data_IF_400573801332
#
_entry.id   IF_400573801332
#
_cell.length_a   1.000
_cell.length_b   1.000
_cell.length_c   1.000
_cell.angle_alpha   90.00
_cell.angle_beta   90.00
_cell.angle_gamma   90.00
#
_symmetry.space_group_name_H-M   'P 1'
#
loop_
_entity.id
_entity.type
_entity.pdbx_description
1 polymer ?
#
# COMPACT_ATOMS: atom_id res chain seq x y z
N UNK A 1 5.32 -11.86 4.45
CA UNK A 1 5.36 -11.23 5.74
C UNK A 1 4.63 -10.09 5.75
N UNK A 2 3.92 -9.83 6.37
CA UNK A 2 3.25 -8.18 6.56
C UNK A 2 4.00 -7.72 7.58
N UNK A 3 4.30 -6.96 7.13
CA UNK A 3 5.27 -5.75 8.27
C UNK A 3 4.30 -5.10 8.65
N UNK A 4 3.57 -4.68 9.55
CA UNK A 4 2.44 -3.76 10.15
C UNK A 4 3.08 -3.47 11.56
N UNK A 5 2.52 -2.08 11.54
CA UNK A 5 2.65 -1.68 13.27
C UNK A 5 1.49 -1.33 13.69
N UNK A 6 1.24 -1.90 14.84
CA UNK A 6 0.00 -1.30 15.61
C UNK A 6 0.15 -0.90 17.09
N UNK A 7 -0.71 0.08 16.92
CA UNK A 7 -0.71 0.97 18.21
C UNK A 7 -2.07 1.09 18.64
N UNK A 8 -2.86 0.97 19.83
CA UNK A 8 -3.95 0.96 20.22
C UNK A 8 -4.26 1.17 21.82
N UNK A 9 -5.05 2.06 22.09
CA UNK A 9 -5.00 2.72 23.31
C UNK A 9 -5.40 1.33 24.25
N UNK A 10 -5.13 1.57 25.77
CA UNK A 10 -5.46 0.62 26.48
C UNK A 10 -4.38 -0.96 26.43
N UNK A 11 -3.30 -0.90 25.19
CA UNK A 11 -2.65 -1.65 24.74
C UNK A 11 -2.02 -2.60 25.82
N UNK A 12 -1.50 -3.93 26.46
CA UNK A 12 -0.91 -4.22 27.12
C UNK A 12 1.06 -4.24 26.43
N UNK A 13 0.68 -4.11 24.69
CA UNK A 13 2.07 -4.52 24.29
C UNK A 13 3.40 -3.51 24.49
N UNK A 14 3.92 -4.22 25.23
CA UNK A 14 5.62 -3.56 25.26
C UNK A 14 5.82 -2.38 24.72
N UNK A 15 5.55 -2.83 23.18
CA UNK A 15 6.11 -1.97 21.51
C UNK A 15 4.96 -1.17 21.69
N UNK A 16 3.87 -0.55 22.09
CA UNK A 16 2.69 -0.07 22.01
C UNK A 16 3.20 1.72 21.53
N UNK A 17 3.91 1.97 22.76
CA UNK A 17 4.79 3.25 22.81
C UNK A 17 5.70 3.47 21.34
N UNK A 18 6.73 2.30 21.15
CA UNK A 18 7.45 3.18 20.53
C UNK A 18 6.81 2.78 18.68
N UNK A 19 5.49 1.85 19.15
CA UNK A 19 4.31 1.97 17.69
C UNK A 19 4.10 3.18 17.24
N UNK A 20 3.37 3.85 18.59
CA UNK A 20 2.78 4.92 18.47
C UNK A 20 3.83 6.05 18.10
N UNK A 21 5.13 6.18 18.42
CA UNK A 21 5.87 7.00 17.79
C UNK A 21 6.51 6.78 16.55
N UNK A 22 6.17 5.80 15.85
CA UNK A 22 6.78 5.44 14.60
C UNK A 22 5.50 5.66 13.47
N UNK A 23 4.41 5.50 14.23
CA UNK A 23 2.94 6.17 12.90
C UNK A 23 2.87 7.00 13.39
N UNK A 24 2.99 8.20 14.61
CA UNK A 24 2.69 9.77 14.69
C UNK A 24 4.48 10.22 14.01
N UNK A 25 5.76 9.63 13.33
CA UNK A 25 6.48 10.61 12.47
C UNK A 25 5.69 10.43 11.09
N UNK A 26 5.32 8.97 11.10
CA UNK A 26 4.89 8.12 9.55
C UNK A 26 3.36 9.89 9.17
N UNK A 27 2.66 10.10 10.15
CA UNK A 27 2.16 11.31 10.14
C UNK A 27 2.08 12.61 9.71
N UNK A 28 3.26 12.82 10.19
CA UNK A 28 4.02 14.02 10.34
C UNK A 28 4.23 14.50 8.96
N UNK A 29 5.21 13.20 8.47
CA UNK A 29 5.96 13.02 7.29
C UNK A 29 5.45 13.27 5.93
N UNK A 30 3.80 13.10 6.17
CA UNK A 30 2.88 13.52 5.01
C UNK A 30 2.84 14.72 4.51
N UNK A 31 3.56 15.37 5.50
CA UNK A 31 2.93 17.09 5.12
C UNK A 31 3.58 17.46 3.80
N UNK A 32 2.67 18.25 2.89
CA UNK A 32 3.17 18.06 1.44
C UNK A 32 2.66 17.06 0.66
N UNK A 33 2.88 16.25 0.89
CA UNK A 33 2.55 14.46 -0.22
C UNK A 33 0.87 14.68 -0.26
N UNK A 34 0.44 14.31 -1.91
CA UNK A 34 -0.64 14.13 -2.35
C UNK A 34 -0.98 12.52 -1.27
N UNK A 35 -1.95 12.51 -0.80
CA UNK A 35 -2.65 11.21 -0.39
C UNK A 35 -3.97 10.70 -0.69
N UNK A 36 -4.42 9.48 -1.04
CA UNK A 36 -5.82 9.05 -0.91
C UNK A 36 -6.37 9.00 0.95
N UNK A 37 -7.52 9.42 0.66
CA UNK A 37 -8.16 8.90 1.66
C UNK A 37 -9.35 8.39 1.50
N UNK A 38 -10.03 7.32 2.15
CA UNK A 38 -10.73 6.02 1.81
C UNK A 38 -11.88 6.25 3.06
N UNK A 39 -12.97 6.25 3.31
CA UNK A 39 -13.28 5.78 4.48
C UNK A 39 -14.39 4.64 4.07
N UNK A 40 -14.54 3.74 5.10
CA UNK A 40 -15.36 1.97 5.11
C UNK A 40 -16.01 1.86 6.08
N UNK A 41 -16.99 0.97 6.36
CA UNK A 41 -17.89 0.95 7.37
C UNK A 41 -16.76 -0.83 7.80
N UNK A 42 -16.53 -0.42 9.07
CA UNK A 42 -16.10 -2.63 9.34
C UNK A 42 -16.98 -3.31 8.97
N UNK A 43 -16.62 -4.85 8.20
CA UNK A 43 -17.52 -5.71 8.39
C UNK A 43 -17.84 -6.46 9.47
N UNK A 44 -18.75 -7.18 9.74
CA UNK A 44 -19.01 -8.02 11.38
C UNK A 44 -17.89 -8.54 11.95
N UNK A 45 -16.99 -9.12 11.11
CA UNK A 45 -15.81 -9.60 11.58
C UNK A 45 -15.12 -8.62 12.37
N UNK A 46 -14.78 -7.14 12.03
CA UNK A 46 -13.86 -6.38 12.54
C UNK A 46 -12.62 -5.98 12.01
N UNK A 47 -12.56 -7.10 11.01
CA UNK A 47 -11.04 -6.98 10.67
C UNK A 47 -11.02 -6.07 8.89
N UNK A 48 -10.07 -5.54 8.80
CA UNK A 48 -9.55 -4.35 8.09
C UNK A 48 -9.35 -5.38 7.07
N UNK A 49 -8.81 -6.51 6.76
CA UNK A 49 -8.09 -7.29 6.00
C UNK A 49 -9.43 -8.05 4.25
N UNK A 50 -10.93 -7.62 5.40
CA UNK A 50 -12.43 -7.86 4.42
C UNK A 50 -12.53 -6.97 4.58
N UNK A 51 -12.23 -5.74 4.56
CA UNK A 51 -13.28 -4.69 4.16
C UNK A 51 -12.69 -4.34 2.22
N UNK A 52 -13.39 -4.32 1.86
CA UNK A 52 -13.31 -3.57 0.41
C UNK A 52 -12.95 -2.47 -0.01
N UNK A 53 -11.65 -1.99 -0.23
CA UNK A 53 -11.56 -0.85 -0.76
C UNK A 53 -11.40 -0.38 -2.34
N UNK A 54 -11.86 -1.04 -3.09
CA UNK A 54 -12.70 -0.48 -4.39
C UNK A 54 -13.16 0.67 -4.65
N UNK A 55 -12.75 2.03 -5.20
CA UNK A 55 -13.15 3.18 -5.61
C UNK A 55 -14.32 3.38 -5.15
N UNK A 56 -14.55 4.24 -4.35
CA UNK A 56 -15.74 4.80 -4.19
C UNK A 56 -15.94 6.20 -4.37
N UNK A 57 -17.50 7.10 -4.67
CA UNK A 57 -17.80 8.51 -4.81
C UNK A 57 -16.82 9.16 -3.92
N UNK A 58 -16.84 8.64 -2.66
CA UNK A 58 -16.72 9.47 -1.36
C UNK A 58 -15.16 9.59 -1.18
N UNK A 59 -14.22 8.67 -1.82
CA UNK A 59 -12.83 8.50 -1.92
C UNK A 59 -12.29 10.06 -2.28
N UNK A 60 -11.04 10.34 -1.81
CA UNK A 60 -10.85 12.00 -2.28
C UNK A 60 -9.19 11.69 -2.59
N UNK A 61 -8.53 12.31 -3.02
CA UNK A 61 -7.05 12.59 -3.32
C UNK A 61 -7.02 13.97 -2.97
N UNK A 62 -5.71 13.98 -2.31
CA UNK A 62 -5.22 15.70 -1.98
C UNK A 62 -3.66 15.61 -1.47
N UNK A 63 -3.79 16.93 -1.59
CA UNK A 63 -2.45 17.44 -0.75
C UNK A 63 -2.97 17.71 0.69
N UNK A 64 -2.32 16.76 1.87
CA UNK A 64 -2.58 17.24 2.68
C UNK A 64 -1.46 17.97 3.64
N UNK A 65 -1.44 19.01 4.41
CA UNK A 65 -0.97 19.92 5.14
C UNK A 65 -0.89 20.06 6.68
N UNK A 66 0.13 20.58 7.00
CA UNK A 66 0.41 20.60 8.54
C UNK A 66 -0.11 19.99 9.58
N UNK A 67 0.39 18.31 8.96
CA UNK A 67 -0.32 16.82 9.83
C UNK A 67 0.11 17.48 11.11
N UNK A 68 -0.46 16.85 12.37
CA UNK A 68 0.28 16.93 13.83
C UNK A 68 -0.98 15.83 14.30
N UNK A 69 0.22 15.46 15.63
CA UNK A 69 -0.43 14.38 16.32
C UNK A 69 -0.47 15.39 17.90
N UNK A 70 -1.41 15.50 18.67
CA UNK A 70 -1.30 15.87 19.93
C UNK A 70 -2.19 14.97 21.04
N UNK A 71 -2.10 14.43 21.64
CA UNK A 71 -2.01 13.35 22.13
C UNK A 71 -2.07 11.56 21.01
N UNK A 72 -3.64 11.65 21.27
CA UNK A 72 -4.13 10.52 20.25
C UNK A 72 -4.92 11.05 19.64
N UNK A 73 -5.05 12.45 18.99
CA UNK A 73 -6.01 12.75 18.14
C UNK A 73 -5.12 13.44 16.74
N UNK A 74 -5.22 12.65 16.02
CA UNK A 74 -4.78 13.57 14.28
C UNK A 74 -5.13 14.28 13.83
N UNK A 75 -4.13 15.96 13.49
CA UNK A 75 -4.71 17.16 12.73
C UNK A 75 -4.21 17.25 11.57
N UNK A 76 -4.72 17.44 10.70
CA UNK A 76 -4.49 18.31 9.54
C UNK A 76 -5.48 19.44 8.42
N UNK A 77 -4.63 19.70 7.73
CA UNK A 77 -5.58 20.83 6.76
C UNK A 77 -5.57 20.11 5.35
N UNK A 78 -6.96 20.24 4.77
CA UNK A 78 -6.99 19.90 3.00
C UNK A 78 -7.00 20.96 2.62
N UNK A 79 -6.59 21.00 1.24
CA UNK A 79 -6.26 22.10 0.33
C UNK A 79 -6.89 23.15 0.34
N UNK A 80 -6.61 24.22 0.12
CA UNK A 80 -7.79 25.55 0.39
C UNK A 80 -8.59 25.36 1.68
N UNK A 81 -8.69 25.08 2.80
CA UNK A 81 -8.89 24.98 4.12
C UNK A 81 -8.51 25.81 4.91
N UNK A 82 -8.81 26.59 5.20
CA UNK A 82 -8.33 27.54 6.75
C UNK A 82 -8.19 26.38 8.24
N UNK A 83 -9.47 25.82 7.86
CA UNK A 83 -9.76 24.55 9.18
C UNK A 83 -9.02 23.31 9.50
N UNK A 84 -8.83 23.35 10.54
CA UNK A 84 -7.96 22.26 10.51
C UNK A 84 -8.96 21.20 11.20
N UNK A 85 -8.44 19.95 10.31
CA UNK A 85 -9.45 19.18 10.61
C UNK A 85 -8.72 18.09 11.85
N UNK A 86 -9.38 17.01 12.30
CA UNK A 86 -8.82 16.09 13.65
C UNK A 86 -9.96 15.02 13.37
N UNK A 87 -9.34 14.06 14.23
CA UNK A 87 -9.91 12.66 14.36
C UNK A 87 -9.18 12.02 15.65
N UNK A 88 -9.51 11.71 16.78
CA UNK A 88 -9.41 10.54 17.76
C UNK A 88 -9.44 9.77 18.03
N UNK A 89 -8.44 9.09 17.73
CA UNK A 89 -8.44 7.74 17.58
C UNK A 89 -8.65 6.24 18.66
N UNK A 90 -8.83 5.09 18.58
CA UNK A 90 -8.66 4.28 19.95
C UNK A 90 -7.80 3.67 19.66
N UNK A 91 -7.45 3.00 17.71
CA UNK A 91 -6.42 2.13 16.74
C UNK A 91 -5.76 2.58 15.95
N UNK A 92 -4.69 2.20 15.56
CA UNK A 92 -3.94 3.06 14.14
C UNK A 92 -2.77 1.76 14.08
N UNK A 93 -3.45 1.29 12.72
CA UNK A 93 -2.49 0.25 12.09
C UNK A 93 -1.42 0.80 10.74
N UNK A 94 -0.62 0.95 10.64
CA UNK A 94 0.58 1.35 9.89
C UNK A 94 1.08 0.09 8.97
N UNK A 95 0.70 -0.15 7.25
CA UNK A 95 1.09 -1.16 6.84
C UNK A 95 2.50 -0.85 5.69
N UNK A 96 3.24 -0.68 6.28
CA UNK A 96 5.06 -0.40 5.59
C UNK A 96 4.87 -0.80 4.48
N UNK A 97 4.15 -1.99 3.85
CA UNK A 97 4.76 -2.09 2.19
C UNK A 97 3.74 -1.54 1.63
N UNK A 98 2.59 -1.20 1.52
CA UNK A 98 1.46 -0.61 1.39
C UNK A 98 1.12 1.04 1.45
N UNK A 99 2.48 1.61 2.26
CA UNK A 99 2.40 2.59 2.58
C UNK A 99 0.65 3.57 3.08
N UNK A 100 0.19 2.64 4.02
CA UNK A 100 -1.01 3.42 4.40
C UNK A 100 -1.26 3.05 5.76
N UNK A 101 -1.85 3.68 6.44
CA UNK A 101 -2.57 3.72 7.94
C UNK A 101 -3.90 3.80 7.71
N UNK A 102 -3.98 2.57 8.91
CA UNK A 102 -5.63 2.39 9.07
C UNK A 102 -6.12 2.98 9.84
N UNK A 103 -6.71 4.22 10.07
CA UNK A 103 -7.63 5.12 11.65
C UNK A 103 -8.80 4.44 11.70
N UNK A 104 -8.79 4.42 12.92
CA UNK A 104 -10.18 3.87 13.61
C UNK A 104 -10.32 4.89 14.72
N UNK A 105 -11.49 6.41 14.40
CA UNK A 105 -11.57 6.95 14.98
C UNK A 105 -12.25 6.24 16.46
N UNK A 106 -11.85 7.18 17.73
CA UNK A 106 -12.91 7.09 18.84
C UNK A 106 -14.55 7.28 18.58
N UNK A 107 -15.43 7.95 17.73
CA UNK A 107 -16.65 8.57 18.00
C UNK A 107 -16.91 7.62 17.16
N UNK A 108 -16.53 6.86 15.92
CA UNK A 108 -17.20 6.22 15.24
C UNK A 108 -17.02 4.82 15.05
N UNK A 109 -16.98 3.81 16.02
CA UNK A 109 -16.15 2.49 16.06
C UNK A 109 -16.33 1.67 14.84
N UNK A 110 -17.68 1.93 14.21
CA UNK A 110 -17.96 0.48 13.15
C UNK A 110 -17.22 1.46 12.09
N UNK A 111 -16.32 2.25 11.99
CA UNK A 111 -15.62 2.95 11.04
C UNK A 111 -13.96 2.81 10.79
N UNK A 112 -13.44 2.99 10.04
CA UNK A 112 -12.24 2.24 9.42
C UNK A 112 -11.77 3.67 8.19
N UNK A 113 -11.07 4.32 8.57
CA UNK A 113 -10.45 5.52 7.35
C UNK A 113 -8.87 5.11 7.09
N UNK A 114 -8.57 4.88 5.77
CA UNK A 114 -7.44 4.48 4.85
C UNK A 114 -7.08 5.42 4.65
N UNK A 115 -5.45 5.91 5.00
CA UNK A 115 -5.01 7.16 4.40
C UNK A 115 -3.30 6.26 3.63
N UNK A 116 -3.28 6.70 2.14
CA UNK A 116 -2.58 5.46 1.52
C UNK A 116 -1.52 7.17 0.56
N UNK A 117 -0.41 6.53 0.56
CA UNK A 117 0.58 7.80 -0.34
C UNK A 117 0.29 6.79 -1.96
N UNK A 118 -0.23 7.81 -2.78
CA UNK A 118 -0.16 6.90 -3.97
C UNK A 118 1.04 6.41 -4.39
N UNK A 119 0.74 4.98 -4.38
CA UNK A 119 1.74 3.45 -4.65
C UNK A 119 2.11 3.98 -6.59
N UNK A 120 2.91 3.35 -6.82
CA UNK A 120 3.17 2.41 -7.82
C UNK A 120 2.50 1.36 -7.97
N UNK A 121 1.13 1.18 -8.87
CA UNK A 121 0.43 0.27 -8.94
C UNK A 121 0.69 -1.24 -9.73
N UNK A 122 1.75 -1.98 -9.44
CA UNK A 122 2.11 -3.13 -9.74
C UNK A 122 1.01 -3.46 -10.32
N UNK A 123 0.28 -4.04 -11.85
CA UNK A 123 -0.89 -4.76 -12.34
C UNK A 123 -0.39 -5.91 -12.21
N UNK A 124 -0.17 -7.14 -11.56
CA UNK A 124 -0.20 -8.45 -11.60
C UNK A 124 -1.09 -8.91 -12.36
N UNK A 125 -0.07 -9.56 -13.22
CA UNK A 125 -0.65 -11.05 -14.41
C UNK A 125 -0.13 -12.30 -14.37
N UNK A 126 -1.16 -13.25 -13.83
CA UNK A 126 -0.59 -14.25 -13.40
C UNK A 126 -0.69 -15.34 -15.26
N UNK A 127 0.04 -15.83 -15.75
CA UNK A 127 -0.10 -16.72 -16.71
C UNK A 127 -0.15 -17.95 -16.60
N UNK A 128 -1.27 -18.96 -17.00
CA UNK A 128 -1.56 -20.26 -16.44
C UNK A 128 -0.95 -21.15 -17.98
N UNK A 129 0.67 -21.91 -17.02
CA UNK A 129 1.36 -22.37 -17.96
C UNK A 129 1.92 -22.12 -19.31
N UNK A 130 2.09 -21.00 -19.10
CA UNK A 130 2.67 -20.19 -20.51
C UNK A 130 3.81 -20.56 -21.39
N UNK A 131 3.19 -20.62 -22.93
CA UNK A 131 4.57 -20.55 -23.54
C UNK A 131 5.55 -20.02 -23.68
N UNK A 132 6.85 -20.27 -24.00
CA UNK A 132 8.04 -19.29 -23.45
C UNK A 132 8.79 -19.69 -24.71
N UNK A 133 9.14 -18.77 -25.42
CA UNK A 133 10.19 -18.40 -26.75
C UNK A 133 11.10 -17.15 -26.41
N UNK A 134 12.48 -17.38 -27.01
CA UNK A 134 13.73 -16.37 -27.08
C UNK A 134 13.42 -16.51 -28.83
N UNK A 135 13.30 -15.05 -28.82
CA UNK A 135 13.60 -13.87 -30.19
C UNK A 135 14.49 -13.65 -30.05
N UNK A 136 15.11 -13.27 -31.39
CA UNK A 136 16.60 -12.04 -31.67
C UNK A 136 15.82 -11.51 -32.64
N UNK A 137 15.83 -9.94 -32.17
CA UNK A 137 15.68 -9.18 -33.73
C UNK A 137 16.24 -7.77 -33.68
N UNK A 138 16.39 -7.26 -34.29
CA UNK A 138 17.67 -5.91 -34.30
C UNK A 138 18.40 -6.29 -33.26
N UNK A 139 19.69 -7.05 -33.42
CA UNK A 139 20.29 -7.23 -31.97
C UNK A 139 20.04 -7.73 -30.40
N UNK A 140 18.47 -7.06 -30.64
CA UNK A 140 18.02 -7.05 -29.14
C UNK A 140 17.15 -8.38 -28.86
N UNK A 141 17.56 -9.05 -27.53
CA UNK A 141 16.84 -10.34 -27.12
C UNK A 141 15.42 -10.35 -26.42
N UNK A 142 14.63 -10.83 -27.05
CA UNK A 142 13.20 -10.79 -26.51
C UNK A 142 12.80 -12.14 -26.25
N UNK A 143 12.18 -12.30 -24.47
CA UNK A 143 11.89 -13.41 -24.21
C UNK A 143 10.40 -13.00 -24.50
N UNK A 144 9.75 -14.18 -24.78
CA UNK A 144 8.08 -14.04 -25.37
C UNK A 144 7.38 -15.15 -24.49
N UNK A 145 6.22 -14.44 -23.44
CA UNK A 145 5.46 -15.36 -22.49
C UNK A 145 4.31 -14.99 -23.36
N UNK A 146 3.74 -16.37 -23.44
CA UNK A 146 2.13 -16.07 -24.32
C UNK A 146 1.26 -17.54 -23.26
N UNK A 147 0.17 -16.91 -22.92
CA UNK A 147 -0.86 -17.75 -22.71
C UNK A 147 -1.90 -17.54 -23.33
N UNK A 148 -2.39 -18.97 -24.58
CA UNK A 148 -3.41 -19.03 -24.97
C UNK A 148 -5.08 -19.21 -24.62
N UNK A 149 -4.82 -19.51 -23.07
CA UNK A 149 -5.96 -19.45 -22.46
C UNK A 149 -6.71 -18.04 -22.18
N UNK A 150 -6.02 -17.47 -21.61
CA UNK A 150 -6.11 -16.08 -21.71
C UNK A 150 -5.60 -14.94 -22.52
N UNK A 151 -5.64 -15.53 -24.23
CA UNK A 151 -5.09 -14.74 -25.10
C UNK A 151 -4.44 -13.79 -24.44
N UNK A 152 -3.40 -13.80 -23.84
CA UNK A 152 -2.23 -12.77 -23.29
C UNK A 152 -0.57 -13.14 -23.71
N UNK A 153 0.30 -12.06 -24.58
CA UNK A 153 1.44 -12.23 -24.54
C UNK A 153 1.97 -11.42 -24.12
N UNK A 154 2.86 -11.44 -23.79
CA UNK A 154 4.30 -10.63 -22.45
C UNK A 154 5.60 -10.41 -23.56
N UNK A 155 6.22 -9.42 -23.76
CA UNK A 155 7.26 -9.46 -24.59
C UNK A 155 7.83 -8.59 -23.75
N UNK A 156 8.82 -9.34 -23.42
CA UNK A 156 10.48 -9.19 -22.25
C UNK A 156 11.41 -8.63 -22.95
N UNK A 157 12.13 -7.09 -23.64
CA UNK A 157 13.21 -6.67 -24.25
C UNK A 157 14.18 -7.50 -23.06
N UNK A 158 15.17 -8.18 -23.54
CA UNK A 158 16.33 -7.98 -22.44
C UNK A 158 17.55 -7.62 -22.68
N UNK A 159 17.99 -6.81 -21.76
CA UNK A 159 19.54 -5.85 -22.06
C UNK A 159 20.68 -7.41 -21.74
N UNK A 160 21.57 -7.46 -22.06
CA UNK A 160 22.75 -8.12 -21.76
C UNK A 160 22.98 -8.62 -20.66
N UNK A 161 23.11 -7.91 -19.38
CA UNK A 161 22.84 -7.49 -17.91
C UNK A 161 21.33 -8.38 -17.21
N UNK A 162 20.64 -8.16 -17.64
CA UNK A 162 19.22 -8.83 -17.08
C UNK A 162 19.49 -10.41 -17.80
N UNK A 163 19.50 -10.66 -19.20
CA UNK A 163 19.62 -11.60 -19.54
C UNK A 163 20.84 -12.48 -18.37
N UNK A 164 22.42 -12.55 -18.20
CA UNK A 164 22.62 -13.02 -17.25
C UNK A 164 21.95 -13.04 -15.64
N UNK A 165 21.74 -12.03 -15.13
CA UNK A 165 20.92 -12.55 -14.13
C UNK A 165 19.96 -13.34 -14.18
N UNK A 166 18.94 -13.72 -15.44
CA UNK A 166 17.77 -14.57 -15.82
C UNK A 166 18.52 -15.78 -15.75
N UNK A 167 19.81 -15.79 -16.20
CA UNK A 167 20.82 -16.94 -16.21
C UNK A 167 20.87 -17.87 -15.19
N UNK A 168 21.87 -16.93 -14.30
CA UNK A 168 22.62 -17.05 -12.99
C UNK A 168 21.36 -17.59 -12.01
N UNK A 169 20.27 -16.73 -12.02
CA UNK A 169 18.62 -17.38 -10.90
C UNK A 169 18.16 -18.73 -11.65
N UNK A 170 18.01 -19.55 -12.69
CA UNK A 170 18.17 -20.37 -13.40
C UNK A 170 18.80 -21.44 -13.19
N UNK A 171 20.15 -20.76 -13.16
CA UNK A 171 21.33 -21.98 -12.94
C UNK A 171 21.43 -22.69 -11.52
N UNK A 172 20.88 -21.81 -10.86
CA UNK A 172 20.92 -21.77 -9.05
C UNK A 172 20.09 -22.65 -8.39
N UNK A 173 19.34 -23.64 -9.42
CA UNK A 173 18.24 -23.89 -8.76
C UNK A 173 18.86 -25.58 -9.31
N UNK A 174 19.65 -26.14 -8.95
CA UNK A 174 20.08 -27.48 -9.60
C UNK A 174 21.53 -27.65 -8.11
N UNK A 175 20.05 -28.43 -7.17
CA UNK A 175 21.18 -28.57 -6.00
C UNK A 175 20.12 -29.71 -4.88
#
# INVERSE_FOLDING_TARGET
MHVRTVWQQGSNNPENASNFARIRQWWVDLNGKEISWRQRLLPPSGQVADVDWEPQRFDEVFLISNPDVRGITLYWHKPNSKDERNATVHKLELDHLQQQLYIYPQSQQTVVIQVGLPQVVYQRVSLKQPKWAMQTSEGKQILILRDETQRLEILIPLTAESLSQLQEQLGNGSS
#
